data_IF_012066636311
#
_entry.id   IF_012066636311
#
_cell.length_a   1.000
_cell.length_b   1.000
_cell.length_c   1.000
_cell.angle_alpha   90.00
_cell.angle_beta   90.00
_cell.angle_gamma   90.00
#
_symmetry.space_group_name_H-M   'P 1'
#
loop_
_entity.id
_entity.type
_entity.pdbx_description
1 polymer ?
#
# COMPACT_ATOMS: atom_id res chain seq x y z
N UNK A 1 -8.25 -10.49 2.10
CA UNK A 1 -8.09 -9.20 2.79
C UNK A 1 -8.70 -9.15 4.18
N UNK A 2 -8.19 -9.21 5.56
CA UNK A 2 -8.51 -9.24 6.86
C UNK A 2 -9.93 -8.67 6.86
N UNK A 3 -11.12 -9.62 7.44
CA UNK A 3 -12.27 -9.36 8.06
C UNK A 3 -12.72 -8.14 9.10
N UNK A 4 -13.45 -7.66 8.82
CA UNK A 4 -13.66 -6.36 9.32
C UNK A 4 -13.85 -6.51 11.49
N UNK A 5 -13.80 -7.84 11.37
CA UNK A 5 -13.79 -8.63 12.68
C UNK A 5 -12.53 -8.98 13.35
N UNK A 6 -11.59 -9.31 12.22
CA UNK A 6 -10.26 -9.32 12.54
C UNK A 6 -9.59 -8.30 12.96
N UNK A 7 -9.32 -7.37 12.13
CA UNK A 7 -9.16 -5.95 11.91
C UNK A 7 -9.69 -5.25 13.52
N UNK A 8 -11.00 -5.08 13.67
CA UNK A 8 -11.23 -4.94 15.11
C UNK A 8 -10.55 -5.39 16.08
N UNK A 9 -10.73 -6.79 16.06
CA UNK A 9 -10.07 -7.78 17.28
C UNK A 9 -8.58 -7.36 17.44
N UNK A 10 -7.38 -6.70 16.38
CA UNK A 10 -6.22 -6.68 16.49
C UNK A 10 -5.84 -4.77 16.71
N UNK A 11 -6.76 -3.82 16.20
CA UNK A 11 -6.21 -2.91 16.12
C UNK A 11 -6.87 -1.99 17.42
N UNK A 12 -8.56 -2.36 17.76
CA UNK A 12 -9.28 -1.99 18.67
C UNK A 12 -8.84 -1.87 20.14
N UNK A 13 -8.33 -1.31 21.19
CA UNK A 13 -7.68 -1.49 22.23
C UNK A 13 -9.05 -1.29 23.63
N UNK A 14 -9.71 -2.11 24.26
CA UNK A 14 -10.42 -2.39 24.99
C UNK A 14 -10.73 -2.20 26.20
N UNK A 15 -10.15 -0.73 26.67
CA UNK A 15 -9.86 -0.57 28.14
C UNK A 15 -10.93 -1.28 29.49
N UNK A 16 -11.80 -1.63 29.45
CA UNK A 16 -12.96 -1.94 30.17
C UNK A 16 -12.78 -3.89 30.68
N UNK A 17 -11.52 -4.19 29.88
CA UNK A 17 -11.25 -5.33 30.17
C UNK A 17 -10.18 -5.47 31.78
N UNK A 18 -10.30 -5.15 33.10
CA UNK A 18 -9.15 -5.34 33.98
C UNK A 18 -7.98 -6.31 33.78
N UNK A 19 -8.87 -7.66 33.44
CA UNK A 19 -8.36 -8.78 33.55
C UNK A 19 -7.03 -8.71 32.58
N UNK A 20 -7.14 -8.13 31.65
CA UNK A 20 -6.00 -8.55 29.76
C UNK A 20 -5.14 -7.07 30.65
N UNK A 21 -6.13 -5.73 30.76
CA UNK A 21 -4.95 -5.42 31.43
C UNK A 21 -3.82 -4.94 32.33
N UNK A 22 -4.04 -5.99 33.50
CA UNK A 22 -3.02 -6.54 34.21
C UNK A 22 -2.07 -7.30 34.00
N UNK A 23 -2.73 -8.35 32.93
CA UNK A 23 -1.51 -9.26 32.22
C UNK A 23 -0.04 -8.03 31.39
N UNK A 24 -0.67 -7.09 30.88
CA UNK A 24 -0.08 -5.94 29.64
C UNK A 24 0.62 -4.86 30.55
N UNK A 25 -0.03 -4.59 31.33
CA UNK A 25 0.74 -3.18 32.27
C UNK A 25 0.81 -3.25 33.61
N UNK A 26 1.80 -2.23 34.33
CA UNK A 26 2.07 -2.73 35.71
C UNK A 26 0.76 -1.89 35.92
N UNK A 27 0.72 -2.14 37.27
CA UNK A 27 -0.63 -1.78 38.31
C UNK A 27 -1.19 -0.02 38.58
N UNK A 28 0.06 0.83 38.45
CA UNK A 28 -0.16 2.04 38.41
C UNK A 28 -0.98 2.82 36.98
N UNK A 29 -0.37 2.35 35.83
CA UNK A 29 -1.01 2.48 34.41
C UNK A 29 -2.58 2.09 34.43
N UNK A 30 -2.04 0.79 35.14
CA UNK A 30 -3.73 0.25 35.01
C UNK A 30 -5.03 1.24 35.73
N UNK A 31 -4.56 1.80 36.77
CA UNK A 31 -5.32 2.72 37.29
C UNK A 31 -5.35 4.14 36.68
N UNK A 32 -4.38 4.33 35.93
CA UNK A 32 -4.49 5.48 35.09
C UNK A 32 -4.94 5.22 33.91
N UNK A 33 -5.43 4.38 33.37
CA UNK A 33 -6.39 3.96 32.27
C UNK A 33 -7.59 3.59 32.81
N UNK A 34 -8.30 3.48 33.85
CA UNK A 34 -9.65 3.49 34.41
C UNK A 34 -9.87 4.70 35.19
N UNK A 35 -9.11 5.50 35.37
CA UNK A 35 -9.43 6.54 36.21
C UNK A 35 -9.76 7.60 35.02
N UNK A 36 -8.87 7.81 33.87
CA UNK A 36 -8.68 9.12 33.07
C UNK A 36 -9.57 8.59 31.44
N UNK A 37 -10.84 9.54 31.65
CA UNK A 37 -11.87 9.85 30.49
C UNK A 37 -10.84 10.13 29.00
N UNK A 38 -9.35 11.24 29.18
CA UNK A 38 -8.79 11.57 28.64
C UNK A 38 -8.58 10.32 27.55
N UNK A 39 -7.54 9.67 28.02
CA UNK A 39 -7.26 8.10 27.62
C UNK A 39 -7.87 7.57 26.72
N UNK A 40 -9.43 7.29 27.26
CA UNK A 40 -10.63 6.52 26.13
C UNK A 40 -10.55 7.49 25.02
N UNK A 41 -11.23 8.83 25.16
CA UNK A 41 -10.99 9.77 24.29
C UNK A 41 -9.77 9.41 23.23
N UNK A 42 -8.81 9.80 23.53
CA UNK A 42 -7.38 9.44 22.56
C UNK A 42 -7.26 8.11 21.56
N UNK A 43 -7.45 6.94 22.61
CA UNK A 43 -7.70 5.70 21.99
C UNK A 43 -8.79 5.60 20.75
N UNK A 44 -10.40 6.36 21.30
CA UNK A 44 -11.30 5.96 20.42
C UNK A 44 -10.72 6.74 19.46
N UNK A 45 -10.14 8.21 19.03
CA UNK A 45 -9.66 9.11 18.22
C UNK A 45 -8.72 7.73 17.14
N UNK A 46 -7.51 7.26 17.64
CA UNK A 46 -6.94 6.56 17.14
C UNK A 46 -7.41 5.46 16.57
N UNK A 47 -8.03 4.78 16.92
CA UNK A 47 -9.35 4.01 16.30
C UNK A 47 -9.60 4.64 15.40
N UNK A 48 -10.46 5.70 14.96
CA UNK A 48 -11.18 5.91 14.01
C UNK A 48 -10.37 6.69 12.97
N UNK A 49 -8.82 6.99 13.47
CA UNK A 49 -7.72 7.32 12.35
C UNK A 49 -7.50 6.07 11.65
N UNK A 50 -7.34 4.96 12.15
CA UNK A 50 -7.27 3.84 11.87
C UNK A 50 -7.96 2.78 10.88
N UNK A 51 -9.42 3.40 11.13
CA UNK A 51 -10.68 3.00 10.45
C UNK A 51 -10.78 3.96 8.75
N UNK A 52 -10.05 4.86 9.19
CA UNK A 52 -9.98 6.15 8.04
C UNK A 52 -8.89 5.66 6.89
N UNK A 53 -7.64 4.98 7.38
CA UNK A 53 -6.34 4.77 6.66
C UNK A 53 -6.91 3.16 6.08
N UNK A 54 -7.69 2.80 6.89
CA UNK A 54 -8.57 1.27 5.83
C UNK A 54 -8.90 1.64 4.39
N UNK A 55 -9.95 2.97 4.62
CA UNK A 55 -10.82 2.86 4.06
C UNK A 55 -9.65 3.54 2.91
N UNK A 56 -9.17 4.69 2.93
CA UNK A 56 -8.17 4.67 1.98
C UNK A 56 -7.43 3.67 1.49
N UNK A 57 -6.95 2.82 2.10
CA UNK A 57 -5.89 1.57 1.69
C UNK A 57 -6.51 0.91 0.94
N UNK A 58 -8.10 0.60 1.23
CA UNK A 58 -9.00 0.18 0.27
C UNK A 58 -9.21 0.36 -1.38
N UNK A 59 -9.13 2.05 -1.27
CA UNK A 59 -9.52 2.32 -2.67
C UNK A 59 -7.74 2.12 -3.46
N UNK A 60 -6.80 2.78 -2.74
CA UNK A 60 -5.39 2.59 -3.33
C UNK A 60 -5.25 1.02 -3.76
N UNK A 61 -5.72 0.02 -3.08
CA UNK A 61 -5.49 -1.23 -3.78
C UNK A 61 -6.82 -1.82 -3.42
N UNK A 62 -7.21 -1.47 -4.84
CA UNK A 62 -8.45 -2.12 -4.47
C UNK A 62 -8.65 -3.99 -5.12
N UNK A 63 -7.61 -4.89 -5.28
CA UNK A 63 -6.84 -6.15 -5.72
C UNK A 63 -6.44 -6.70 -4.49
N UNK A 64 -6.42 -5.96 -3.24
CA UNK A 64 -6.12 -6.23 -1.89
C UNK A 64 -4.62 -7.01 -1.49
N UNK A 65 -3.93 -6.20 -2.48
CA UNK A 65 -2.56 -6.84 -2.31
C UNK A 65 -0.87 -6.17 -1.32
N UNK A 66 -1.18 -6.73 -0.59
CA UNK A 66 -0.31 -7.05 0.88
C UNK A 66 0.68 -6.55 0.66
N UNK A 67 1.61 -6.68 -0.35
CA UNK A 67 3.24 -6.39 -0.41
C UNK A 67 3.15 -5.02 -1.39
N UNK A 68 3.73 -4.23 -0.38
CA UNK A 68 4.16 -2.74 -0.70
C UNK A 68 5.95 -2.68 -0.27
N UNK A 69 6.43 -1.76 -1.24
CA UNK A 69 7.82 -1.27 -1.47
C UNK A 69 7.64 -0.12 -0.20
N UNK A 70 8.13 -0.01 0.83
CA UNK A 70 8.30 1.40 1.61
C UNK A 70 9.69 1.74 2.11
N UNK A 71 10.33 2.77 2.55
CA UNK A 71 11.24 2.78 3.57
C UNK A 71 11.93 2.62 4.61
N UNK A 72 12.36 1.80 5.28
CA UNK A 72 12.39 1.26 6.38
C UNK A 72 11.80 0.05 6.61
N UNK A 73 12.68 -1.30 7.24
CA UNK A 73 11.63 -2.03 7.83
C UNK A 73 11.68 -1.94 9.15
N UNK A 74 10.43 -1.89 9.38
CA UNK A 74 9.99 -1.46 10.57
C UNK A 74 9.81 -2.78 11.77
N UNK A 75 9.36 -3.93 11.01
CA UNK A 75 9.41 -5.39 11.61
C UNK A 75 10.58 -5.43 12.43
N UNK A 76 11.66 -5.34 11.67
CA UNK A 76 13.32 -5.56 11.69
C UNK A 76 13.82 -4.30 12.69
N UNK A 77 13.40 -3.03 12.96
CA UNK A 77 13.86 -2.30 13.70
C UNK A 77 13.31 -2.38 15.38
N UNK A 78 12.14 -3.19 15.29
CA UNK A 78 11.15 -3.42 16.54
C UNK A 78 11.76 -4.69 17.09
N UNK A 79 11.97 -5.72 15.87
CA UNK A 79 12.72 -6.50 16.34
C UNK A 79 14.54 -6.46 17.34
N UNK A 80 14.63 -5.85 16.21
CA UNK A 80 16.40 -5.06 16.66
C UNK A 80 15.85 -4.63 18.08
N UNK A 81 15.42 -3.50 18.60
CA UNK A 81 14.86 -3.11 19.95
C UNK A 81 14.60 -3.77 21.07
N UNK A 82 13.75 -4.92 20.55
CA UNK A 82 13.63 -6.52 21.15
C UNK A 82 14.82 -6.60 22.01
N UNK A 83 15.75 -7.16 20.97
CA UNK A 83 17.21 -7.70 21.38
C UNK A 83 17.74 -6.56 22.27
N UNK A 84 18.18 -5.21 21.80
CA UNK A 84 19.16 -4.56 22.68
C UNK A 84 18.84 -4.41 23.73
N UNK A 85 17.09 -4.25 24.28
CA UNK A 85 16.92 -3.85 25.60
C UNK A 85 16.64 -5.56 26.12
N UNK A 86 16.64 -6.54 25.81
CA UNK A 86 16.47 -7.98 26.43
C UNK A 86 15.31 -8.44 26.82
N UNK A 87 14.17 -7.43 25.97
CA UNK A 87 12.92 -7.41 26.09
C UNK A 87 12.59 -8.65 26.33
N UNK A 88 11.60 -9.19 27.57
CA UNK A 88 10.37 -10.46 28.04
C UNK A 88 9.28 -10.40 27.37
N UNK A 89 9.00 -10.81 26.43
CA UNK A 89 6.95 -10.66 25.71
C UNK A 89 6.57 -11.41 27.02
N UNK A 90 6.89 -12.01 28.51
CA UNK A 90 6.20 -12.42 29.31
C UNK A 90 5.98 -11.34 30.18
N UNK A 91 6.81 -10.02 30.37
CA UNK A 91 7.19 -8.87 31.61
C UNK A 91 5.85 -8.08 31.46
N UNK A 92 5.31 -7.82 32.39
CA UNK A 92 4.28 -6.37 31.86
C UNK A 92 5.36 -4.84 31.67
N UNK A 93 4.56 -4.16 30.64
CA UNK A 93 4.83 -2.96 30.35
C UNK A 93 5.12 -2.15 30.92
N UNK A 94 5.79 -0.82 31.42
CA UNK A 94 5.53 0.76 31.46
C UNK A 94 4.99 1.65 30.86
N UNK A 95 4.26 1.28 29.57
CA UNK A 95 4.77 2.16 28.48
C UNK A 95 2.79 2.71 28.77
N UNK A 96 3.17 3.77 29.16
CA UNK A 96 1.40 4.63 29.26
C UNK A 96 0.70 5.27 27.44
N UNK A 97 -0.28 4.39 27.22
CA UNK A 97 -1.01 4.73 26.22
C UNK A 97 -0.64 6.26 25.37
N UNK A 98 -0.81 7.12 26.76
CA UNK A 98 -0.52 8.41 26.51
C UNK A 98 0.41 9.01 25.59
N UNK A 99 1.48 8.38 26.42
CA UNK A 99 3.04 8.84 25.55
C UNK A 99 3.32 8.27 24.10
N UNK A 100 2.55 7.40 23.99
CA UNK A 100 2.89 6.41 22.59
C UNK A 100 1.90 7.33 21.57
N UNK A 101 0.60 7.97 21.85
CA UNK A 101 -0.26 8.88 21.19
C UNK A 101 0.09 10.11 20.80
N UNK A 102 0.44 11.09 22.02
CA UNK A 102 0.60 12.35 21.95
C UNK A 102 1.76 13.26 22.27
N UNK A 103 2.88 12.38 23.71
CA UNK A 103 4.10 13.93 24.15
C UNK A 103 5.50 13.34 23.34
N UNK A 104 5.64 11.76 22.52
CA UNK A 104 6.96 11.92 22.46
C UNK A 104 6.44 10.42 20.96
N UNK A 105 5.20 10.56 20.58
CA UNK A 105 4.18 9.49 20.33
C UNK A 105 4.55 9.24 18.17
N UNK A 106 3.19 8.40 17.94
CA UNK A 106 3.66 8.46 15.92
C UNK A 106 2.95 10.17 15.65
N UNK A 107 1.84 11.31 16.55
CA UNK A 107 2.09 12.02 15.80
C UNK A 107 2.68 13.28 15.90
N UNK A 108 3.72 13.27 16.67
CA UNK A 108 5.14 14.05 16.45
C UNK A 108 6.27 13.27 15.48
N UNK A 109 6.49 12.02 15.61
CA UNK A 109 7.21 11.11 14.75
C UNK A 109 6.59 11.55 12.92
N UNK A 110 5.03 11.45 12.66
CA UNK A 110 4.55 12.25 11.50
C UNK A 110 5.22 13.39 10.93
N UNK A 111 5.28 14.29 11.83
CA UNK A 111 5.48 15.84 11.71
C UNK A 111 6.85 16.00 11.86
N UNK A 112 7.68 15.15 12.21
CA UNK A 112 9.01 15.44 11.52
C UNK A 112 9.60 14.64 10.48
N UNK A 113 8.53 13.74 10.00
CA UNK A 113 9.10 13.04 8.70
C UNK A 113 8.48 14.47 7.59
N UNK A 114 9.22 15.12 6.89
CA UNK A 114 8.68 15.98 6.04
C UNK A 114 9.78 15.59 4.37
N UNK A 115 8.81 15.28 3.49
CA UNK A 115 9.98 15.49 2.15
C UNK A 115 9.33 16.44 1.27
N UNK A 116 8.34 17.26 1.27
CA UNK A 116 8.45 18.41 0.49
C UNK A 116 7.96 19.55 1.52
N UNK A 117 9.65 20.27 1.62
CA UNK A 117 9.79 21.23 2.64
C UNK A 117 8.63 22.67 2.21
N UNK A 118 8.04 23.25 3.41
CA UNK A 118 7.50 24.27 2.85
C UNK A 118 6.78 24.59 3.85
N UNK A 119 5.97 25.67 4.34
CA UNK A 119 5.09 26.18 5.13
C UNK A 119 3.48 26.54 4.87
N UNK A 120 3.62 26.61 3.56
CA UNK A 120 2.32 26.98 2.29
C UNK A 120 1.38 26.02 2.55
N UNK A 121 0.05 26.39 2.46
CA UNK A 121 -0.96 25.38 2.48
C UNK A 121 -0.98 23.89 1.41
N UNK A 122 -0.39 24.52 0.23
CA UNK A 122 -0.29 23.70 -0.80
C UNK A 122 0.93 22.42 -0.52
N UNK A 123 2.27 22.97 0.14
CA UNK A 123 3.15 22.37 0.39
C UNK A 123 3.17 21.81 1.54
N UNK A 124 2.05 22.05 2.61
CA UNK A 124 2.02 21.11 3.54
C UNK A 124 0.88 19.92 2.96
N UNK A 125 -0.35 20.14 1.84
CA UNK A 125 -1.18 18.88 1.10
C UNK A 125 -0.20 17.73 0.62
N UNK A 126 1.22 18.71 -0.42
CA UNK A 126 1.98 17.57 -0.95
C UNK A 126 2.67 17.11 -0.07
N UNK A 127 3.24 17.52 1.16
CA UNK A 127 3.50 16.22 2.12
C UNK A 127 3.34 15.66 2.79
N UNK A 128 1.37 15.77 2.74
CA UNK A 128 0.38 14.77 3.48
C UNK A 128 0.18 13.20 2.38
N UNK A 129 0.41 14.08 0.97
CA UNK A 129 0.21 13.13 -0.09
C UNK A 129 1.36 12.11 -0.04
N UNK A 130 2.32 12.92 0.06
CA UNK A 130 3.78 11.82 0.07
C UNK A 130 4.33 10.81 0.83
N UNK A 131 3.48 11.71 2.06
CA UNK A 131 3.92 11.02 3.07
C UNK A 131 2.83 9.76 3.48
N UNK A 132 1.52 9.97 3.42
CA UNK A 132 0.32 9.25 3.05
C UNK A 132 0.57 7.48 3.27
N UNK A 133 0.68 6.82 2.44
CA UNK A 133 0.98 5.60 2.86
C UNK A 133 2.37 5.24 4.08
N UNK A 134 3.28 5.44 4.09
CA UNK A 134 4.21 5.60 5.44
C UNK A 134 3.74 5.77 6.59
N UNK A 135 2.73 6.85 6.36
CA UNK A 135 1.77 7.21 7.95
C UNK A 135 0.70 6.18 7.99
N UNK A 136 0.12 5.81 7.43
CA UNK A 136 -0.31 4.91 7.23
C UNK A 136 0.25 3.63 7.70
N UNK A 137 1.28 2.97 7.38
CA UNK A 137 2.03 1.76 7.85
C UNK A 137 2.99 2.28 9.15
N UNK A 138 2.98 3.62 9.34
CA UNK A 138 3.67 3.57 11.08
C UNK A 138 2.50 3.28 12.19
N UNK A 139 1.51 4.22 11.30
CA UNK A 139 0.28 3.90 12.89
C UNK A 139 -0.32 2.56 12.83
N UNK A 140 -0.31 1.95 11.74
CA UNK A 140 -0.59 0.69 11.44
C UNK A 140 0.03 -0.47 12.45
N UNK A 141 1.64 0.02 12.58
CA UNK A 141 2.73 -0.87 12.95
C UNK A 141 2.68 -0.24 14.61
N UNK A 142 3.06 0.85 14.77
CA UNK A 142 3.19 1.25 15.99
C UNK A 142 1.72 1.38 16.89
N UNK A 143 0.71 1.32 16.74
CA UNK A 143 -0.87 1.21 17.46
C UNK A 143 -0.45 0.58 18.70
N UNK A 144 -1.01 1.47 19.96
CA UNK A 144 -1.38 1.60 20.92
C UNK A 144 -1.30 -0.31 21.65
N UNK A 145 -2.32 -0.96 21.02
CA UNK A 145 -2.65 -2.09 21.46
C UNK A 145 -1.53 -3.06 21.28
N UNK A 146 -0.64 -2.74 19.39
CA UNK A 146 0.32 -3.82 19.14
C UNK A 146 1.74 -3.80 20.03
N UNK A 147 1.91 -2.44 20.23
CA UNK A 147 3.07 -2.00 20.89
C UNK A 147 2.89 -2.74 22.39
N UNK A 148 1.74 -2.45 23.06
CA UNK A 148 1.82 -3.51 24.17
C UNK A 148 1.52 -4.95 24.50
N UNK A 149 0.48 -5.65 23.32
CA UNK A 149 0.70 -6.58 23.86
C UNK A 149 1.60 -7.44 22.49
N UNK A 150 1.71 -7.49 21.68
CA UNK A 150 2.50 -7.80 20.65
C UNK A 150 3.77 -7.79 21.07
N UNK A 151 4.83 -6.32 21.00
CA UNK A 151 6.10 -5.82 21.16
C UNK A 151 6.37 -6.02 22.22
N UNK A 152 5.98 -5.63 23.23
CA UNK A 152 6.07 -5.49 24.96
C UNK A 152 6.98 -4.23 25.18
N UNK A 153 6.82 -3.26 24.35
CA UNK A 153 8.15 -2.44 24.54
C UNK A 153 7.96 -1.49 26.03
N UNK A 154 9.13 -1.17 26.42
CA UNK A 154 9.02 -0.18 27.50
C UNK A 154 9.75 1.05 26.55
N UNK A 155 9.50 1.99 27.63
CA UNK A 155 9.14 3.51 26.99
C UNK A 155 10.70 3.73 27.02
N UNK A 156 12.24 3.09 27.08
CA UNK A 156 13.37 3.36 26.47
C UNK A 156 13.76 2.88 25.40
N UNK A 157 12.97 1.65 25.52
CA UNK A 157 12.88 0.81 23.83
C UNK A 157 11.89 1.50 22.82
N UNK A 158 11.08 2.34 23.23
CA UNK A 158 9.88 2.94 22.34
C UNK A 158 10.14 4.49 21.76
N UNK A 159 11.61 5.17 22.51
CA UNK A 159 12.30 6.55 22.39
C UNK A 159 13.12 5.54 21.08
N UNK A 160 14.11 4.55 21.67
CA UNK A 160 14.90 4.41 20.60
C UNK A 160 14.90 4.38 19.46
N UNK A 161 13.03 3.29 19.56
CA UNK A 161 12.81 2.83 18.12
C UNK A 161 12.40 4.26 16.91
N UNK A 162 11.72 5.43 17.88
CA UNK A 162 10.73 6.43 17.21
C UNK A 162 12.88 7.15 16.61
N UNK A 163 13.44 7.12 17.21
CA UNK A 163 14.86 7.93 16.56
C UNK A 163 15.49 6.66 15.68
N UNK A 164 15.10 6.24 15.74
CA UNK A 164 15.77 4.93 14.52
C UNK A 164 14.81 5.28 13.38
N UNK A 165 13.95 4.78 13.43
CA UNK A 165 12.85 5.38 12.54
C UNK A 165 13.04 6.73 11.58
N UNK A 166 12.93 8.01 12.61
CA UNK A 166 13.46 9.33 11.92
C UNK A 166 15.19 8.74 10.94
N UNK A 167 16.11 8.20 11.81
CA UNK A 167 17.27 8.70 11.11
C UNK A 167 17.24 7.64 9.78
N UNK A 168 16.37 6.71 9.92
CA UNK A 168 16.42 5.53 8.62
C UNK A 168 15.46 6.03 7.70
N UNK A 169 14.84 6.86 7.79
CA UNK A 169 13.70 7.52 6.86
C UNK A 169 14.29 8.85 6.61
N UNK A 170 15.42 9.80 6.92
CA UNK A 170 16.37 10.67 6.75
C UNK A 170 17.20 10.11 5.77
N UNK A 171 17.79 9.30 5.62
CA UNK A 171 19.14 8.23 5.16
C UNK A 171 18.75 7.54 4.19
N UNK A 172 16.82 7.94 3.67
CA UNK A 172 16.38 6.80 2.78
C UNK A 172 15.81 7.79 1.61
N UNK A 173 16.09 9.43 1.88
CA UNK A 173 15.92 10.95 0.60
C UNK A 173 17.00 10.34 0.08
N UNK A 174 16.34 10.96 -1.63
CA UNK A 174 17.26 10.75 -2.37
C UNK A 174 18.09 11.71 -2.55
N UNK A 175 19.22 11.64 -2.69
CA UNK A 175 19.96 12.42 -2.90
C UNK A 175 19.92 13.88 -3.89
N UNK A 176 20.14 15.09 -3.74
CA UNK A 176 19.81 16.15 -4.74
C UNK A 176 21.31 15.87 -5.75
N UNK A 177 21.03 16.34 -6.76
CA UNK A 177 21.79 16.02 -8.19
C UNK A 177 22.69 14.62 -8.60
N UNK A 178 21.41 13.89 -7.99
CA UNK A 178 21.96 12.16 -8.69
C UNK A 178 21.71 12.23 -9.92
N UNK A 179 21.87 11.59 -10.78
CA UNK A 179 21.78 11.26 -11.99
C UNK A 179 20.43 10.30 -12.23
N UNK A 180 19.30 10.55 -11.93
CA UNK A 180 18.06 10.10 -11.96
C UNK A 180 17.78 9.52 -13.33
N UNK A 181 18.23 10.07 -14.75
CA UNK A 181 17.90 9.89 -15.98
C UNK A 181 18.69 8.50 -16.39
N UNK A 182 19.98 8.77 -16.26
CA UNK A 182 21.23 7.62 -16.93
C UNK A 182 20.67 6.00 -15.92
N UNK A 183 20.43 6.68 -14.26
CA UNK A 183 20.25 5.18 -13.37
C UNK A 183 18.87 4.25 -13.78
N UNK A 184 17.89 5.55 -14.32
CA UNK A 184 16.48 4.72 -14.75
C UNK A 184 16.78 4.42 -16.02
N UNK A 185 17.70 4.53 -17.09
CA UNK A 185 17.39 4.09 -18.14
C UNK A 185 18.30 2.43 -18.40
N UNK A 186 19.40 2.69 -17.32
CA UNK A 186 20.39 1.61 -17.06
C UNK A 186 19.52 0.50 -16.14
N UNK A 187 18.35 0.79 -15.00
CA UNK A 187 17.30 -0.36 -14.14
C UNK A 187 17.09 -0.87 -15.17
N UNK A 188 16.15 -0.06 -16.54
CA UNK A 188 15.37 -0.88 -17.59
C UNK A 188 15.94 -1.64 -18.42
N UNK A 189 17.29 -1.31 -18.91
CA UNK A 189 18.05 -1.82 -19.73
C UNK A 189 18.78 -3.22 -19.57
N UNK A 190 19.20 -3.26 -18.45
CA UNK A 190 19.68 -4.36 -17.74
C UNK A 190 18.68 -5.55 -17.87
N UNK A 191 17.57 -5.77 -16.92
CA UNK A 191 16.91 -6.97 -17.19
C UNK A 191 16.08 -6.89 -19.05
N UNK A 192 16.45 -5.99 -19.69
CA UNK A 192 16.25 -6.17 -20.69
C UNK A 192 16.95 -7.40 -21.51
N UNK A 193 18.28 -7.08 -21.37
CA UNK A 193 19.55 -7.78 -21.97
C UNK A 193 18.97 -9.08 -21.23
N UNK A 194 18.33 -9.72 -20.65
CA UNK A 194 17.81 -10.86 -19.66
C UNK A 194 16.65 -11.19 -20.56
N UNK A 195 15.66 -10.54 -21.00
CA UNK A 195 14.55 -10.57 -21.56
C UNK A 195 14.96 -12.13 -22.94
N UNK A 196 14.07 -13.01 -22.92
CA UNK A 196 14.33 -13.43 -24.48
C UNK A 196 13.50 -13.12 -25.26
N UNK A 197 14.07 -13.40 -26.46
CA UNK A 197 13.23 -12.23 -27.54
C UNK A 197 11.84 -13.25 -28.28
N UNK A 198 11.22 -13.91 -27.65
CA UNK A 198 9.94 -14.32 -27.58
C UNK A 198 9.79 -15.50 -26.51
N UNK A 199 8.65 -15.19 -25.74
CA UNK A 199 8.21 -16.06 -25.10
C UNK A 199 7.11 -17.21 -25.36
N UNK A 200 7.30 -18.10 -25.62
CA UNK A 200 5.83 -19.03 -26.35
C UNK A 200 5.33 -19.95 -25.26
N UNK A 201 5.68 -20.18 -24.33
CA UNK A 201 5.24 -20.60 -23.41
C UNK A 201 4.72 -19.94 -22.28
N UNK A 202 3.37 -19.42 -22.42
CA UNK A 202 2.74 -18.78 -21.20
C UNK A 202 1.81 -20.17 -20.20
N UNK A 203 2.42 -21.26 -19.50
CA UNK A 203 1.21 -22.67 -19.47
C UNK A 203 0.03 -21.90 -18.78
N UNK A 204 -1.01 -22.23 -19.16
CA UNK A 204 -2.55 -22.22 -18.86
C UNK A 204 -3.62 -20.62 -19.32
N UNK A 205 -2.78 -20.74 -20.14
CA UNK A 205 -4.19 -19.11 -21.23
C UNK A 205 -3.98 -19.89 -22.43
N UNK A 206 -5.62 -20.14 -22.96
CA UNK A 206 -5.58 -20.71 -24.36
C UNK A 206 -5.26 -19.65 -25.52
N UNK A 207 -5.21 -18.47 -25.39
CA UNK A 207 -5.52 -17.64 -26.75
C UNK A 207 -5.43 -16.48 -26.20
N UNK A 208 -3.88 -16.24 -26.72
CA UNK A 208 -3.01 -15.11 -27.39
C UNK A 208 -1.85 -14.91 -27.70
N UNK A 209 -0.81 -15.56 -28.73
CA UNK A 209 0.68 -15.00 -29.07
C UNK A 209 0.63 -13.90 -28.84
N UNK A 210 0.42 -13.14 -27.22
CA UNK A 210 1.13 -11.69 -27.27
C UNK A 210 2.69 -11.27 -27.40
N UNK A 211 2.86 -10.57 -27.94
CA UNK A 211 4.15 -10.07 -28.39
C UNK A 211 4.56 -10.01 -26.94
N UNK A 212 5.68 -10.96 -26.09
CA UNK A 212 6.42 -10.57 -24.71
C UNK A 212 8.10 -10.65 -25.14
N UNK A 213 8.74 -10.25 -24.14
CA UNK A 213 10.02 -9.91 -24.37
C UNK A 213 10.64 -8.78 -24.84
N UNK A 214 11.84 -8.60 -25.71
CA UNK A 214 12.10 -7.73 -26.40
C UNK A 214 11.59 -7.12 -27.49
N UNK A 215 10.87 -7.78 -28.31
CA UNK A 215 9.86 -7.51 -29.09
C UNK A 215 8.85 -6.31 -28.92
N UNK A 216 8.05 -6.65 -27.82
CA UNK A 216 7.06 -5.92 -27.12
C UNK A 216 7.61 -4.50 -26.26
N UNK A 217 8.94 -4.65 -25.58
CA UNK A 217 9.66 -3.43 -25.21
C UNK A 217 10.31 -2.96 -26.30
N UNK A 218 10.54 -2.57 -27.32
CA UNK A 218 10.76 -2.18 -28.94
C UNK A 218 9.79 -1.61 -28.91
N UNK A 219 8.51 -2.06 -29.09
CA UNK A 219 6.89 -1.09 -29.34
C UNK A 219 6.70 -0.48 -28.83
N UNK A 220 6.48 -0.48 -27.71
CA UNK A 220 5.98 0.17 -26.52
C UNK A 220 7.41 1.35 -26.35
N UNK A 221 8.66 1.43 -26.55
CA UNK A 221 9.36 2.65 -26.88
C UNK A 221 9.28 3.72 -28.20
N UNK A 222 9.19 2.62 -29.18
CA UNK A 222 8.87 3.14 -30.36
C UNK A 222 7.11 3.94 -30.65
N UNK A 223 6.94 3.57 -29.75
CA UNK A 223 5.10 4.33 -30.21
C UNK A 223 4.40 3.28 -31.22
N UNK A 224 4.66 2.04 -31.65
CA UNK A 224 4.61 1.88 -33.01
C UNK A 224 2.90 2.06 -33.29
N UNK A 225 2.83 2.77 -34.53
CA UNK A 225 0.87 2.92 -34.57
C UNK A 225 0.36 1.44 -35.21
N UNK A 226 1.23 0.38 -35.57
CA UNK A 226 0.76 -0.75 -35.85
C UNK A 226 1.33 -2.07 -34.97
N UNK A 227 0.57 -2.42 -33.77
CA UNK A 227 1.49 -3.38 -33.09
C UNK A 227 1.41 -4.83 -33.72
N UNK A 228 2.10 -5.79 -33.71
CA UNK A 228 2.10 -6.61 -34.15
C UNK A 228 0.64 -7.19 -33.69
N UNK A 229 0.16 -7.71 -32.46
CA UNK A 229 -0.78 -8.72 -31.61
C UNK A 229 -1.62 -7.63 -30.90
N UNK A 230 -2.20 -6.65 -31.70
CA UNK A 230 -3.67 -6.30 -31.13
C UNK A 230 -4.53 -6.84 -30.53
N UNK A 231 -4.90 -6.78 -28.68
CA UNK A 231 -5.63 -7.20 -27.90
C UNK A 231 -6.18 -6.51 -26.93
N UNK A 232 -7.73 -6.84 -27.17
CA UNK A 232 -8.72 -5.65 -26.14
C UNK A 232 -9.06 -7.06 -25.28
N UNK A 233 -9.28 -6.61 -23.74
CA UNK A 233 -9.93 -7.21 -22.38
C UNK A 233 -11.12 -6.65 -22.62
N UNK A 234 -12.32 -7.47 -22.64
CA UNK A 234 -13.29 -6.51 -22.49
C UNK A 234 -13.62 -7.44 -21.33
N UNK A 235 -14.34 -6.74 -20.31
CA UNK A 235 -15.05 -7.21 -18.78
C UNK A 235 -16.24 -7.21 -18.92
N UNK A 236 -17.09 -8.28 -18.79
CA UNK A 236 -18.48 -7.89 -18.99
C UNK A 236 -18.91 -7.59 -17.16
N UNK A 237 -20.16 -7.56 -17.27
CA UNK A 237 -20.87 -6.85 -16.47
C UNK A 237 -22.15 -7.37 -15.64
N UNK A 238 -22.48 -7.49 -14.45
CA UNK A 238 -23.56 -8.22 -14.46
C UNK A 238 -23.88 -9.61 -14.39
N UNK A 239 -25.25 -9.63 -14.75
CA UNK A 239 -25.70 -11.85 -14.89
C UNK A 239 -24.44 -12.57 -16.29
N UNK A 240 -24.29 -11.68 -17.27
CA UNK A 240 -22.99 -11.75 -18.38
C UNK A 240 -21.82 -12.18 -17.38
N UNK A 241 -21.48 -11.69 -16.37
CA UNK A 241 -20.21 -11.93 -15.55
C UNK A 241 -20.32 -13.85 -14.71
N UNK A 242 -21.16 -14.19 -14.85
CA UNK A 242 -21.26 -15.40 -13.62
C UNK A 242 -22.10 -16.23 -14.45
N UNK A 243 -23.05 -15.72 -15.61
CA UNK A 243 -23.69 -16.98 -16.57
C UNK A 243 -22.49 -17.17 -17.53
N UNK A 244 -22.29 -18.46 -17.96
CA UNK A 244 -21.17 -18.97 -19.22
C UNK A 244 -21.89 -18.47 -20.25
N UNK A 245 -23.60 -18.60 -20.31
CA UNK A 245 -24.10 -19.09 -21.51
C UNK A 245 -24.81 -17.10 -21.96
N UNK A 246 -24.80 -16.73 -21.30
CA UNK A 246 -25.40 -15.14 -21.22
C UNK A 246 -23.98 -14.73 -21.92
N UNK A 247 -22.45 -14.64 -21.21
CA UNK A 247 -20.93 -14.43 -21.92
C UNK A 247 -21.05 -14.53 -23.14
N UNK A 248 -21.38 -16.01 -23.72
CA UNK A 248 -21.39 -16.24 -24.80
C UNK A 248 -22.29 -15.35 -26.14
N UNK A 249 -23.47 -15.13 -25.78
CA UNK A 249 -24.07 -14.51 -26.38
C UNK A 249 -24.10 -13.15 -26.45
N UNK A 250 -23.36 -12.44 -25.64
CA UNK A 250 -23.09 -10.93 -25.65
C UNK A 250 -21.97 -10.45 -26.07
N UNK A 251 -20.54 -11.85 -26.02
CA UNK A 251 -19.65 -11.59 -26.74
C UNK A 251 -19.71 -11.69 -28.44
N UNK A 252 -20.67 -12.75 -28.84
CA UNK A 252 -21.39 -12.94 -29.79
C UNK A 252 -21.90 -11.85 -30.39
N UNK A 253 -22.82 -11.35 -29.45
CA UNK A 253 -23.22 -9.87 -30.17
C UNK A 253 -22.04 -8.85 -30.38
N UNK A 254 -20.84 -8.64 -29.53
CA UNK A 254 -19.93 -7.70 -29.34
C UNK A 254 -19.04 -7.55 -31.24
N UNK A 255 -19.06 -9.41 -31.08
CA UNK A 255 -17.90 -9.69 -32.10
C UNK A 255 -19.19 -9.69 -33.74
N UNK A 256 -20.71 -9.41 -33.79
CA UNK A 256 -21.18 -8.98 -35.00
C UNK A 256 -21.22 -7.61 -34.94
N UNK A 257 -21.24 -6.50 -34.25
CA UNK A 257 -21.43 -5.68 -33.98
C UNK A 257 -20.45 -4.69 -34.23
N UNK A 258 -19.03 -5.35 -33.24
CA UNK A 258 -17.40 -4.83 -34.77
C UNK A 258 -17.59 -5.09 -35.86
N UNK A 259 -18.15 -6.22 -36.07
CA UNK A 259 -17.85 -6.86 -37.70
C UNK A 259 -18.65 -5.92 -38.61
N UNK A 260 -19.74 -5.28 -38.07
CA UNK A 260 -20.69 -4.37 -39.25
C UNK A 260 -20.20 -3.19 -38.71
N UNK A 261 -19.61 -3.05 -38.09
CA UNK A 261 -18.66 -1.23 -37.75
C UNK A 261 -17.37 -1.71 -38.31
N UNK A 262 -17.02 -1.98 -38.44
CA UNK A 262 -14.94 -2.45 -39.52
C UNK A 262 -15.85 -2.72 -40.63
N UNK A 263 -17.03 -3.06 -41.22
CA UNK A 263 -17.14 -3.56 -42.50
C UNK A 263 -17.96 -2.63 -43.29
N UNK A 264 -18.29 -1.47 -42.49
CA UNK A 264 -19.21 -0.46 -42.61
C UNK A 264 -18.11 1.16 -42.78
N UNK A 265 -17.00 1.06 -41.75
CA UNK A 265 -16.02 1.89 -41.76
C UNK A 265 -14.98 1.66 -43.51
N UNK A 266 -14.87 0.15 -43.88
CA UNK A 266 -13.83 0.15 -44.96
C UNK A 266 -14.98 0.41 -46.28
N UNK A 267 -16.34 0.08 -46.22
CA UNK A 267 -16.93 0.12 -47.26
C UNK A 267 -17.11 2.02 -47.01
N UNK A 268 -17.30 2.82 -46.61
CA UNK A 268 -17.07 4.35 -46.66
C UNK A 268 -15.89 4.56 -47.07
N UNK A 269 -14.91 4.22 -46.68
CA UNK A 269 -13.12 4.55 -47.14
C UNK A 269 -12.81 4.60 -48.53
N UNK A 270 -13.78 3.03 -49.44
CA UNK A 270 -13.53 2.44 -50.44
C UNK A 270 -14.89 3.62 -51.24
N UNK A 271 -15.92 4.24 -50.62
CA UNK A 271 -16.65 4.95 -51.36
C UNK A 271 -16.15 6.56 -51.35
N UNK A 272 -15.17 6.66 -50.95
CA UNK A 272 -14.45 7.80 -50.66
C UNK A 272 -13.61 7.92 -51.44
N UNK A 273 -12.64 6.96 -51.79
CA UNK A 273 -12.21 6.71 -52.79
C UNK A 273 -12.25 6.37 -54.23
N UNK A 274 -13.41 6.16 -54.60
CA UNK A 274 -14.08 5.81 -56.05
C UNK A 274 -15.08 7.27 -56.43
N UNK A 275 -14.74 8.52 -55.59
CA UNK A 275 -15.64 10.18 -55.58
C UNK A 275 -14.39 11.01 -55.94
N UNK A 276 -13.17 10.38 -56.59
CA UNK A 276 -11.91 11.23 -57.21
C UNK A 276 -11.27 10.48 -58.65
#
# INVERSE_FOLDING_TARGET
KPSTKAFEKKFRFDVSNERQLRRVFSEDIVKELIGSAQVVAELQKEWETLKRDRDILQDIFPKGENKVVLPGNLQRMIWNAQKIFHINLRSQTDLSPLKVLEVAGVKELSKKIIVVPGEDTLSKQANENATLLFNCLLRSTLCTKRVAEEFRLFWEAFEWLLGEIETRFNQAQAQPGEMVGALAAQSLDEPATQMTLNTFHYAGVSVTNVTLGVPCFKEIINISKKPKTPSMIVLLTGVAARDAAKAMVSIACLICHFRKIIQGFICGIYRMFCVV
#
